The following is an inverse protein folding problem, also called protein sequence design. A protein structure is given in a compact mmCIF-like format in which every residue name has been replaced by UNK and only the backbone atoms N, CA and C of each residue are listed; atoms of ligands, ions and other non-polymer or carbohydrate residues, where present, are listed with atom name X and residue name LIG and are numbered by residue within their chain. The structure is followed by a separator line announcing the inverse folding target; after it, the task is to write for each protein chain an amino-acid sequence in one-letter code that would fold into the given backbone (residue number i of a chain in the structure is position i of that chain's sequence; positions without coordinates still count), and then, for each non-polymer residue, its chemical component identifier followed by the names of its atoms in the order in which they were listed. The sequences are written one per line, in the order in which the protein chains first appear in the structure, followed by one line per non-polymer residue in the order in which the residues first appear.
data_IF_466881770775
#
_entry.id   IF_466881770775
#
_cell.length_a   1.000
_cell.length_b   1.000
_cell.length_c   1.000
_cell.angle_alpha   90.00
_cell.angle_beta   90.00
_cell.angle_gamma   90.00
#
_symmetry.space_group_name_H-M   'P 1'
#
loop_
_entity.id
_entity.type
_entity.pdbx_description
1 polymer ?
#
# COMPACT_ATOMS: atom_id res chain seq x y z
N UNK A 1 -38.40 -9.06 0.46
CA UNK A 1 -37.49 -7.62 0.97
C UNK A 1 -37.10 -7.59 2.48
N UNK A 2 -35.69 -8.06 3.15
CA UNK A 2 -35.72 -8.09 4.26
C UNK A 2 -34.66 -6.54 4.34
N UNK A 3 -35.56 -5.81 5.02
CA UNK A 3 -34.43 -4.60 5.79
C UNK A 3 -34.46 -4.76 7.13
N UNK A 4 -33.20 -4.87 7.17
CA UNK A 4 -32.54 -4.96 9.01
C UNK A 4 -32.75 -3.75 9.38
N UNK A 5 -33.40 -3.58 10.48
CA UNK A 5 -33.28 -2.23 10.86
C UNK A 5 -31.99 -1.68 11.98
N UNK A 6 -31.12 -2.64 11.62
CA UNK A 6 -29.99 -2.38 12.65
C UNK A 6 -28.78 -1.58 11.68
N UNK A 7 -28.76 -1.33 10.51
CA UNK A 7 -28.31 -0.11 10.02
C UNK A 7 -28.12 1.19 9.69
N UNK A 8 -26.71 2.00 11.03
CA UNK A 8 -26.97 3.05 11.98
C UNK A 8 -25.85 3.32 10.31
N UNK A 9 -25.86 4.95 10.66
CA UNK A 9 -25.35 6.08 9.49
C UNK A 9 -23.62 5.76 9.75
N UNK A 10 -23.07 5.13 11.01
CA UNK A 10 -21.68 4.53 11.35
C UNK A 10 -21.36 3.54 10.70
N UNK A 11 -21.83 2.79 10.02
CA UNK A 11 -21.98 1.64 9.61
C UNK A 11 -21.44 1.44 7.83
N UNK A 12 -22.15 2.56 7.78
CA UNK A 12 -21.56 3.00 6.00
C UNK A 12 -20.52 4.17 5.65
N UNK A 13 -19.96 4.84 6.84
CA UNK A 13 -18.71 5.78 7.06
C UNK A 13 -17.96 4.66 6.94
N UNK A 14 -16.52 5.17 6.04
CA UNK A 14 -15.03 4.56 6.07
C UNK A 14 -14.60 4.61 7.29
N UNK A 15 -14.87 3.53 8.47
CA UNK A 15 -13.71 3.72 9.65
C UNK A 15 -12.37 3.95 9.29
N UNK A 16 -11.59 5.09 9.23
CA UNK A 16 -10.24 5.38 8.75
C UNK A 16 -9.73 4.88 10.01
N UNK A 17 -8.69 3.69 10.16
CA UNK A 17 -8.15 3.46 11.46
C UNK A 17 -6.49 4.21 10.98
N UNK A 18 -5.98 4.96 11.82
CA UNK A 18 -4.42 5.49 11.59
C UNK A 18 -3.58 4.49 12.41
N UNK A 19 -2.49 4.58 11.88
CA UNK A 19 -1.47 3.77 12.11
C UNK A 19 -0.60 4.56 13.37
N UNK A 20 -1.06 5.87 13.71
CA UNK A 20 -0.41 6.55 14.56
C UNK A 20 -0.77 6.46 15.58
N UNK A 21 -0.36 6.00 17.17
CA UNK A 21 0.17 6.15 18.40
C UNK A 21 0.31 7.57 19.27
N UNK A 22 -0.45 8.64 18.42
CA UNK A 22 0.17 9.95 19.23
C UNK A 22 1.58 9.72 19.71
N UNK A 23 2.93 9.22 19.40
CA UNK A 23 3.93 8.92 19.64
C UNK A 23 4.42 10.98 19.70
N UNK A 24 5.13 11.46 20.80
CA UNK A 24 5.49 12.59 20.73
C UNK A 24 6.73 12.67 20.21
N UNK A 25 7.56 11.71 19.50
CA UNK A 25 8.92 11.62 19.05
C UNK A 25 9.21 12.66 17.71
N UNK A 26 10.04 13.83 17.62
CA UNK A 26 9.82 14.60 16.33
C UNK A 26 11.15 15.01 16.48
N UNK A 27 11.27 15.10 14.53
CA UNK A 27 13.17 14.81 14.24
C UNK A 27 12.48 16.30 12.81
N UNK A 28 12.79 17.40 12.90
CA UNK A 28 12.87 18.03 11.60
C UNK A 28 13.97 17.40 10.72
N UNK A 29 13.88 17.95 9.25
CA UNK A 29 14.32 17.73 8.22
C UNK A 29 14.66 19.07 7.09
N UNK A 30 15.88 19.31 6.82
CA UNK A 30 15.36 20.46 5.79
C UNK A 30 17.03 20.45 4.81
N UNK A 31 16.42 20.76 3.53
CA UNK A 31 17.66 20.86 2.63
C UNK A 31 18.30 22.07 2.76
N UNK A 32 19.09 22.48 2.69
CA UNK A 32 19.66 24.09 2.47
C UNK A 32 21.12 23.44 1.51
N UNK A 33 21.48 24.67 0.79
CA UNK A 33 22.32 24.54 -0.27
C UNK A 33 23.09 22.92 -0.48
N UNK A 34 21.90 22.11 -1.16
CA UNK A 34 22.12 20.82 -1.53
C UNK A 34 22.54 20.24 -0.12
N UNK A 35 22.61 20.38 0.81
CA UNK A 35 23.34 19.47 2.31
C UNK A 35 21.43 19.43 2.67
N UNK A 36 21.34 18.18 3.61
CA UNK A 36 20.42 17.83 4.52
C UNK A 36 20.57 17.73 5.67
N UNK A 37 20.11 19.06 6.43
CA UNK A 37 20.00 19.14 7.59
C UNK A 37 19.27 18.45 8.89
N UNK A 38 19.06 17.58 9.46
CA UNK A 38 18.38 16.79 10.88
C UNK A 38 18.73 17.20 11.92
N UNK A 39 17.48 17.63 12.64
CA UNK A 39 17.76 18.49 13.91
C UNK A 39 16.19 17.70 14.56
N UNK A 40 16.80 16.75 16.07
CA UNK A 40 16.17 16.01 16.66
C UNK A 40 15.10 16.80 17.91
N UNK A 41 13.65 17.37 17.68
CA UNK A 41 13.08 18.57 18.80
C UNK A 41 12.62 17.38 19.81
N UNK A 42 12.11 16.19 20.02
CA UNK A 42 11.99 15.95 20.84
C UNK A 42 12.54 14.26 20.56
N UNK A 43 13.25 13.91 21.27
CA UNK A 43 13.88 12.33 22.19
C UNK A 43 12.69 11.22 22.53
N UNK A 44 11.34 11.75 23.29
CA UNK A 44 10.64 10.89 24.23
C UNK A 44 9.97 9.74 23.21
N UNK A 45 10.44 8.62 23.25
CA UNK A 45 8.74 7.66 22.82
C UNK A 45 7.93 7.53 23.71
N UNK A 46 6.46 7.11 23.17
CA UNK A 46 5.62 6.30 24.23
C UNK A 46 5.07 5.38 23.91
N UNK A 47 6.40 4.28 23.13
CA UNK A 47 5.94 2.88 22.48
C UNK A 47 7.91 2.20 22.90
N UNK A 48 7.75 0.82 23.27
CA UNK A 48 8.89 0.33 22.52
C UNK A 48 9.29 0.00 20.84
N UNK A 49 10.74 0.37 21.05
CA UNK A 49 11.09 -0.26 19.56
C UNK A 49 10.24 -1.21 18.80
N UNK A 50 10.03 -1.07 17.14
CA UNK A 50 9.48 -1.83 16.78
C UNK A 50 10.26 -3.16 16.65
N UNK A 51 9.85 -4.70 16.78
CA UNK A 51 10.51 -5.53 16.18
C UNK A 51 10.43 -6.30 14.87
N UNK A 52 9.13 -5.87 14.72
CA UNK A 52 8.91 -5.96 12.94
C UNK A 52 8.18 -4.90 12.02
N UNK A 53 9.72 -5.00 11.45
CA UNK A 53 9.32 -3.94 10.36
C UNK A 53 8.25 -3.81 9.45
N UNK A 54 7.81 -4.97 9.00
CA UNK A 54 5.88 -4.89 8.06
C UNK A 54 5.16 -4.37 8.41
N UNK A 55 5.19 -3.98 9.66
CA UNK A 55 4.10 -2.37 10.42
C UNK A 55 4.43 -1.75 9.29
N UNK A 56 5.79 -0.90 8.93
CA UNK A 56 6.22 0.10 7.69
C UNK A 56 6.40 0.17 6.64
N UNK A 57 4.96 0.78 5.55
CA UNK A 57 4.63 0.44 4.53
C UNK A 57 6.09 0.60 3.29
N UNK A 58 6.97 1.33 3.98
CA UNK A 58 8.31 1.72 3.04
C UNK A 58 9.10 0.36 2.74
N UNK A 59 9.22 -0.34 3.87
CA UNK A 59 9.98 -1.94 3.31
C UNK A 59 8.52 -2.82 3.04
N UNK A 60 7.71 -2.87 2.80
CA UNK A 60 6.53 -3.61 2.01
C UNK A 60 5.70 -3.08 0.89
N UNK A 61 6.89 -1.87 0.12
CA UNK A 61 7.07 -1.75 -1.05
C UNK A 61 7.18 -2.80 -2.36
N UNK A 62 6.74 -2.86 -2.84
CA UNK A 62 6.76 -3.75 -4.48
C UNK A 62 8.01 -3.19 -5.10
N UNK A 63 8.97 -4.00 -5.57
CA UNK A 63 9.78 -3.53 -7.00
C UNK A 63 9.23 -3.98 -7.72
N UNK A 64 9.79 -2.59 -8.96
CA UNK A 64 9.09 -2.99 -10.66
C UNK A 64 8.67 -4.65 -10.70
N UNK A 65 9.96 -5.13 -10.66
CA UNK A 65 9.74 -6.82 -10.80
C UNK A 65 8.79 -7.74 -9.98
N UNK A 66 9.28 -7.24 -8.68
CA UNK A 66 7.53 -8.31 -7.85
C UNK A 66 6.15 -7.65 -8.54
N UNK A 67 6.19 -6.22 -8.41
CA UNK A 67 5.00 -5.70 -9.69
C UNK A 67 4.53 -6.38 -11.33
N UNK A 68 5.74 -6.71 -11.68
CA UNK A 68 5.33 -7.51 -12.57
C UNK A 68 5.24 -9.27 -12.81
N UNK A 69 5.46 -9.82 -11.46
CA UNK A 69 5.59 -11.22 -11.09
C UNK A 69 4.11 -11.07 -10.52
N UNK A 70 3.50 -10.19 -9.69
CA UNK A 70 2.10 -9.76 -9.41
C UNK A 70 0.89 -10.00 -10.58
N UNK A 71 1.45 -8.69 -11.77
CA UNK A 71 0.45 -9.06 -12.76
C UNK A 71 0.60 -9.87 -13.57
N UNK A 72 1.60 -10.86 -13.84
CA UNK A 72 1.54 -11.84 -14.61
C UNK A 72 0.77 -13.31 -13.88
N UNK A 73 0.96 -13.39 -12.24
CA UNK A 73 0.42 -14.10 -11.55
C UNK A 73 -1.29 -13.59 -11.65
N UNK A 74 -1.66 -12.95 -11.64
CA UNK A 74 -3.01 -11.94 -11.33
C UNK A 74 -4.14 -12.52 -12.73
N UNK A 75 -3.36 -12.35 -13.83
CA UNK A 75 -4.03 -12.41 -15.14
C UNK A 75 -3.97 -14.54 -15.31
N UNK A 76 -3.25 -15.20 -14.65
CA UNK A 76 -3.68 -16.38 -14.52
C UNK A 76 -4.43 -16.48 -13.41
N UNK A 77 -5.68 -15.45 -13.44
CA UNK A 77 -6.76 -16.06 -12.05
C UNK A 77 -6.21 -16.26 -10.64
N UNK A 78 -4.86 -15.94 -10.07
CA UNK A 78 -5.29 -16.56 -8.78
C UNK A 78 -5.11 -15.65 -7.64
N UNK A 79 -5.32 -16.39 -6.67
CA UNK A 79 -5.74 -16.19 -4.95
C UNK A 79 -4.38 -15.03 -4.59
N UNK A 80 -4.82 -13.93 -3.91
CA UNK A 80 -3.43 -13.19 -3.38
C UNK A 80 -2.95 -13.83 -2.41
N UNK A 81 -3.40 -14.35 -1.61
CA UNK A 81 -2.58 -16.16 -1.01
C UNK A 81 -1.25 -16.29 -1.90
N UNK A 82 -1.77 -16.87 -2.79
CA UNK A 82 -0.54 -17.76 -4.20
C UNK A 82 0.25 -16.53 -4.36
N UNK A 83 0.18 -15.32 -4.89
CA UNK A 83 0.78 -14.15 -5.01
C UNK A 83 1.84 -14.22 -3.51
N UNK A 84 1.49 -14.45 -2.71
CA UNK A 84 2.12 -13.74 -1.72
C UNK A 84 3.24 -15.01 -1.24
N UNK A 85 2.79 -16.43 -1.82
CA UNK A 85 3.53 -17.45 -1.58
C UNK A 85 4.68 -17.68 -2.50
N UNK A 86 4.48 -17.08 -3.86
CA UNK A 86 5.58 -16.58 -4.64
C UNK A 86 5.97 -15.95 -4.66
N UNK A 87 5.99 -14.81 -4.50
CA UNK A 87 7.00 -13.69 -3.90
C UNK A 87 7.88 -13.98 -2.68
N UNK A 88 7.61 -14.83 -1.44
CA UNK A 88 8.27 -15.35 -0.54
C UNK A 88 9.30 -15.85 -0.84
N UNK A 89 8.56 -17.35 -1.76
CA UNK A 89 9.95 -18.18 -2.50
C UNK A 89 10.90 -17.40 -3.19
N UNK A 90 10.49 -16.70 -4.41
CA UNK A 90 11.41 -15.81 -4.62
C UNK A 90 12.42 -15.03 -3.89
N UNK A 91 12.27 -14.49 -2.68
CA UNK A 91 12.14 -13.44 -1.69
C UNK A 91 12.02 -13.86 -0.09
N UNK A 92 12.67 -14.61 0.53
CA UNK A 92 12.44 -15.22 1.97
C UNK A 92 11.96 -13.68 2.62
N UNK A 93 12.73 -12.98 2.98
CA UNK A 93 13.05 -11.68 3.56
C UNK A 93 11.48 -10.45 2.88
N UNK A 94 10.91 -10.83 2.55
CA UNK A 94 9.70 -10.36 2.00
C UNK A 94 8.73 -10.17 2.90
N UNK A 95 8.45 -8.98 3.49
CA UNK A 95 7.36 -8.54 4.54
C UNK A 95 6.18 -7.83 3.88
N UNK A 96 5.60 -8.76 2.66
CA UNK A 96 4.67 -8.37 2.26
C UNK A 96 3.61 -8.95 2.62
N UNK A 97 2.03 -8.46 2.88
CA UNK A 97 0.42 -8.63 3.44
C UNK A 97 -0.14 -8.63 2.48
N UNK A 98 -1.47 -9.22 2.68
CA UNK A 98 -2.47 -9.61 1.43
C UNK A 98 -2.90 -7.80 1.43
N UNK A 99 -2.95 -6.90 1.92
CA UNK A 99 -3.40 -6.03 1.62
C UNK A 99 -2.60 -4.97 0.62
N UNK A 100 -0.88 -5.30 0.50
CA UNK A 100 -0.04 -4.44 -0.66
C UNK A 100 -0.83 -5.49 -2.01
N UNK A 101 -0.95 -6.67 -1.79
CA UNK A 101 -1.41 -7.31 -3.28
C UNK A 101 -2.60 -6.98 -3.19
N UNK A 102 -3.76 -6.46 -2.96
CA UNK A 102 -5.26 -5.71 -3.05
C UNK A 102 -4.43 -3.98 -3.32
N UNK A 103 -3.56 -3.22 -2.99
CA UNK A 103 -3.19 -2.42 -3.14
C UNK A 103 -2.68 -2.32 -5.08
N UNK A 104 -1.75 -3.39 -5.16
CA UNK A 104 -0.83 -3.69 -6.35
C UNK A 104 -2.18 -3.47 -7.27
N UNK A 105 -3.05 -4.92 -6.94
CA UNK A 105 -4.09 -5.23 -7.94
C UNK A 105 -4.95 -3.98 -8.50
N UNK A 106 -5.48 -2.83 -7.44
CA UNK A 106 -6.04 -1.87 -7.62
C UNK A 106 -5.49 -0.98 -8.90
N UNK A 107 -4.37 -0.50 -8.52
CA UNK A 107 -3.10 -0.34 -9.18
C UNK A 107 -3.24 -0.59 -10.74
N UNK A 108 -2.75 -1.91 -11.47
CA UNK A 108 -2.75 -2.45 -11.85
C UNK A 108 -4.04 -2.22 -12.91
N UNK A 109 -5.17 -3.03 -12.31
CA UNK A 109 -6.55 -2.39 -12.93
C UNK A 109 -6.44 -0.49 -13.30
N UNK A 110 -6.32 0.98 -12.30
CA UNK A 110 -6.48 1.66 -12.93
C UNK A 110 -5.07 1.80 -13.86
N UNK A 111 -4.03 1.21 -14.12
CA UNK A 111 -3.25 1.72 -15.11
C UNK A 111 -3.92 1.47 -16.64
N UNK A 112 -4.51 -0.64 -16.58
CA UNK A 112 -5.15 -0.76 -17.69
C UNK A 112 -5.85 -0.01 -18.43
N UNK A 113 -7.31 0.58 -17.53
CA UNK A 113 -8.36 1.47 -17.07
C UNK A 113 -8.52 2.66 -17.74
N UNK A 114 -6.86 3.33 -17.77
CA UNK A 114 -6.76 4.53 -18.17
C UNK A 114 -6.06 3.91 -19.87
N UNK A 115 -5.09 2.96 -20.11
CA UNK A 115 -4.92 2.73 -21.23
C UNK A 115 -5.61 2.26 -22.36
N UNK A 116 -6.94 1.17 -21.72
CA UNK A 116 -8.46 1.39 -22.51
C UNK A 116 -8.89 2.40 -22.98
N UNK A 117 -8.98 3.50 -21.98
CA UNK A 117 -9.84 5.27 -21.74
C UNK A 117 -9.05 5.72 -23.33
N UNK A 118 -7.90 5.45 -23.08
CA UNK A 118 -6.49 6.16 -24.09
C UNK A 118 -7.34 5.71 -25.78
N UNK A 119 -6.92 4.38 -25.46
CA UNK A 119 -7.07 4.11 -26.61
C UNK A 119 -9.15 3.96 -28.07
N UNK A 120 -9.54 4.05 -26.53
CA UNK A 120 -10.75 4.22 -26.98
C UNK A 120 -11.28 5.82 -27.72
N UNK A 121 -10.62 6.67 -27.21
CA UNK A 121 -10.13 8.24 -26.91
C UNK A 121 -9.82 8.24 -28.75
N UNK A 122 -8.70 7.69 -28.98
CA UNK A 122 -8.33 7.21 -30.28
C UNK A 122 -8.97 7.04 -31.21
N UNK A 123 -9.36 6.05 -31.41
CA UNK A 123 -10.57 5.27 -31.69
C UNK A 123 -11.98 6.10 -32.42
N UNK A 124 -12.20 6.83 -31.19
CA UNK A 124 -12.80 7.84 -31.78
C UNK A 124 -13.04 9.21 -32.70
N UNK A 125 -11.39 9.30 -32.61
CA UNK A 125 -10.80 10.51 -33.41
C UNK A 125 -10.74 9.91 -35.13
N UNK A 126 -11.33 8.80 -35.48
CA UNK A 126 -10.92 8.56 -36.87
C UNK A 126 -12.51 8.05 -37.43
#
# INVERSE_FOLDING_TARGET
MYNNPNLTEAIHSRQRSTRLIDCSFKLYAAQHNGLWHLEVHNLEHNHKPSSNMSGHPIVRRLTDQQLESVAVITTASSCSWKIILTLRQNDKSMLVINSDIYNAHKQLWQQNLTEYTLLQSLVDEL
#
